data_IF_416037540524
#
_entry.id   IF_416037540524
#
_cell.length_a   1.000
_cell.length_b   1.000
_cell.length_c   1.000
_cell.angle_alpha   90.00
_cell.angle_beta   90.00
_cell.angle_gamma   90.00
#
_symmetry.space_group_name_H-M   'P 1'
#
loop_
_entity.id
_entity.type
_entity.pdbx_description
1 polymer ?
#
# COMPACT_ATOMS: atom_id res chain seq x y z
N UNK A 1 11.12 16.01 1.20
CA UNK A 1 11.52 14.36 0.72
C UNK A 1 11.10 14.15 1.79
N UNK A 2 9.52 13.44 1.51
CA UNK A 2 8.86 12.19 2.14
C UNK A 2 9.17 10.92 1.36
N UNK A 3 10.18 9.62 1.66
CA UNK A 3 10.37 8.90 0.28
C UNK A 3 8.99 7.92 0.31
N UNK A 4 8.43 7.87 1.06
CA UNK A 4 6.67 7.16 0.80
C UNK A 4 6.05 7.38 0.32
N UNK A 5 5.78 9.06 0.65
CA UNK A 5 4.61 9.87 -0.87
C UNK A 5 4.49 9.40 -1.84
N UNK A 6 6.06 9.26 -2.85
CA UNK A 6 6.03 9.27 -4.19
C UNK A 6 5.60 8.05 -4.68
N UNK A 7 5.87 6.45 -3.68
CA UNK A 7 5.75 5.16 -3.93
C UNK A 7 4.22 5.13 -4.00
N UNK A 8 3.33 5.65 -2.95
CA UNK A 8 1.83 5.88 -2.85
C UNK A 8 1.03 6.63 -3.78
N UNK A 9 1.89 7.60 -4.31
CA UNK A 9 1.05 7.97 -5.77
C UNK A 9 1.47 7.02 -6.57
N UNK A 10 2.64 6.69 -7.35
CA UNK A 10 2.65 5.89 -8.01
C UNK A 10 1.51 4.68 -8.06
N UNK A 11 1.33 4.46 -6.89
CA UNK A 11 0.47 3.22 -6.46
C UNK A 11 -1.11 3.46 -7.41
N UNK A 12 -1.35 4.51 -6.53
CA UNK A 12 -2.58 5.60 -7.04
C UNK A 12 -2.99 5.64 -9.22
N UNK A 13 -1.69 6.25 -9.20
CA UNK A 13 -1.87 5.98 -11.07
C UNK A 13 -1.31 5.10 -11.48
N UNK A 14 -0.59 3.77 -11.01
CA UNK A 14 -0.66 2.72 -11.70
C UNK A 14 -2.25 1.78 -11.89
N UNK A 15 -2.92 1.55 -10.61
CA UNK A 15 -3.97 1.10 -10.53
C UNK A 15 -5.18 1.42 -10.89
N UNK A 16 -4.93 2.89 -11.65
CA UNK A 16 -6.29 4.03 -11.79
C UNK A 16 -6.91 4.32 -10.35
N UNK A 17 -6.71 4.43 -9.14
CA UNK A 17 -7.50 4.07 -8.44
C UNK A 17 -8.42 5.41 -8.14
N UNK A 18 -9.38 5.44 -7.74
CA UNK A 18 -10.65 6.46 -7.58
C UNK A 18 -11.12 6.80 -6.72
N UNK A 19 -11.44 8.47 -6.11
CA UNK A 19 -12.20 8.92 -5.17
C UNK A 19 -10.91 8.84 -4.25
N UNK A 20 -9.33 9.07 -4.53
CA UNK A 20 -8.69 8.79 -3.59
C UNK A 20 -8.23 9.92 -2.46
N UNK A 21 -8.36 9.43 -1.00
CA UNK A 21 -7.93 10.33 0.11
C UNK A 21 -6.37 9.61 0.67
N UNK A 22 -5.52 10.67 1.75
CA UNK A 22 -4.48 9.53 1.70
C UNK A 22 -4.03 10.83 3.21
N UNK A 23 -3.15 10.32 4.08
CA UNK A 23 -2.38 10.71 5.17
C UNK A 23 -0.88 10.15 5.07
N UNK A 24 -0.01 11.49 5.38
CA UNK A 24 1.33 11.05 5.77
C UNK A 24 1.65 11.26 7.71
N UNK A 25 2.25 10.28 8.18
CA UNK A 25 2.58 10.11 9.66
C UNK A 25 4.06 9.20 9.43
N UNK A 26 4.49 9.35 11.23
CA UNK A 26 5.42 8.35 11.32
C UNK A 26 4.88 7.42 12.37
N UNK A 27 5.43 6.39 12.00
CA UNK A 27 4.93 5.18 12.79
C UNK A 27 6.44 4.88 13.27
N UNK A 28 6.64 3.79 14.63
CA UNK A 28 7.62 3.37 15.13
C UNK A 28 8.09 1.93 14.03
N UNK A 29 9.12 1.64 14.15
CA UNK A 29 9.30 0.52 13.43
C UNK A 29 9.46 -1.07 14.34
N UNK A 30 9.02 -0.80 15.83
CA UNK A 30 8.69 -1.62 16.69
C UNK A 30 7.09 -1.31 17.18
N UNK A 31 6.83 -2.46 17.88
CA UNK A 31 5.29 -2.44 18.51
C UNK A 31 5.30 -2.30 20.18
N UNK A 32 6.38 -1.23 20.67
CA UNK A 32 6.37 -0.43 21.45
C UNK A 32 6.37 1.07 21.43
N UNK A 33 6.66 1.39 20.06
CA UNK A 33 5.71 2.88 20.01
C UNK A 33 7.40 3.38 20.21
N UNK A 34 8.71 2.90 20.03
CA UNK A 34 9.91 3.51 20.70
C UNK A 34 10.33 3.55 19.37
N UNK A 35 11.72 5.10 19.27
CA UNK A 35 12.52 5.12 17.83
C UNK A 35 12.93 3.73 17.65
N UNK A 36 13.33 3.36 16.35
CA UNK A 36 13.07 4.38 15.26
C UNK A 36 11.92 4.69 14.43
N UNK A 37 11.48 5.95 14.39
CA UNK A 37 10.54 5.97 13.22
C UNK A 37 10.56 5.85 11.76
N UNK A 38 9.54 5.30 11.06
CA UNK A 38 9.43 4.91 9.65
C UNK A 38 8.30 6.20 9.12
N UNK A 39 8.66 6.74 7.79
CA UNK A 39 7.66 7.61 7.59
C UNK A 39 6.32 6.03 6.61
N UNK A 40 5.15 6.63 7.00
CA UNK A 40 4.24 5.60 6.67
C UNK A 40 2.98 6.86 5.87
N UNK A 41 2.44 6.05 4.72
CA UNK A 41 1.59 7.09 3.97
C UNK A 41 0.18 5.81 3.85
N UNK A 42 -0.94 6.02 4.34
CA UNK A 42 -1.99 5.46 4.30
C UNK A 42 -2.85 5.67 2.90
N UNK A 43 -3.80 5.15 2.48
CA UNK A 43 -4.58 5.93 1.33
C UNK A 43 -5.77 4.70 1.52
N UNK A 44 -6.63 5.50 1.63
CA UNK A 44 -8.27 5.19 1.21
C UNK A 44 -9.07 5.19 -0.19
N UNK A 45 -9.42 4.77 -0.79
CA UNK A 45 -10.39 4.58 -1.99
C UNK A 45 -11.37 3.92 -2.40
N UNK A 46 -12.66 4.84 -2.81
CA UNK A 46 -13.70 3.65 -3.64
C UNK A 46 -13.62 2.92 -4.10
N UNK A 47 -14.31 1.09 -3.53
CA UNK A 47 -14.17 -0.03 -4.14
C UNK A 47 -15.38 0.60 -5.21
N UNK A 48 -15.56 0.18 -6.40
CA UNK A 48 -17.16 0.37 -7.22
C UNK A 48 -17.71 -0.08 -7.23
N UNK A 49 -19.07 -0.29 -7.02
CA UNK A 49 -20.48 -0.94 -6.59
C UNK A 49 -20.49 -1.92 -7.17
N UNK A 50 -20.51 -3.12 -6.96
CA UNK A 50 -21.20 -4.63 -7.94
C UNK A 50 -19.84 -5.14 -8.50
N UNK A 51 -18.90 -4.99 -7.80
CA UNK A 51 -17.54 -5.72 -8.16
C UNK A 51 -16.94 -6.44 -7.28
N UNK A 52 -16.75 -7.58 -7.68
CA UNK A 52 -16.21 -8.32 -6.57
C UNK A 52 -14.78 -7.78 -5.73
N UNK A 53 -14.73 -8.00 -4.72
CA UNK A 53 -13.62 -7.03 -3.81
C UNK A 53 -12.11 -7.95 -4.30
N UNK A 54 -12.61 -9.12 -4.15
CA UNK A 54 -11.33 -9.44 -3.51
C UNK A 54 -10.29 -9.74 -4.73
N UNK A 55 -11.38 -9.68 -6.23
CA UNK A 55 -10.94 -9.86 -7.53
C UNK A 55 -9.84 -8.18 -8.32
N UNK A 56 -11.05 -7.47 -7.34
CA UNK A 56 -10.21 -6.06 -7.86
C UNK A 56 -9.51 -5.28 -7.15
N UNK A 57 -9.13 -6.20 -5.75
CA UNK A 57 -7.63 -5.86 -5.29
C UNK A 57 -6.59 -6.76 -5.81
N UNK A 58 -7.18 -7.97 -6.23
CA UNK A 58 -5.84 -8.97 -7.07
C UNK A 58 -5.56 -8.30 -8.63
N UNK A 59 -6.24 -7.25 -9.15
CA UNK A 59 -5.58 -7.25 -9.91
C UNK A 59 -4.88 -5.85 -9.95
N UNK A 60 -5.41 -4.63 -8.70
CA UNK A 60 -4.79 -3.74 -8.12
C UNK A 60 -2.89 -4.58 -7.78
N UNK A 61 -2.91 -5.52 -7.51
CA UNK A 61 -1.37 -6.38 -7.32
C UNK A 61 -1.16 -6.66 -7.80
N UNK A 62 -1.78 -7.13 -9.50
CA UNK A 62 -1.48 -7.47 -10.68
C UNK A 62 -0.61 -6.86 -11.68
N UNK A 63 -1.36 -5.50 -11.74
CA UNK A 63 -0.95 -4.12 -11.60
C UNK A 63 0.44 -3.80 -11.41
N UNK A 64 0.74 -3.66 -10.17
CA UNK A 64 1.70 -3.46 -9.65
C UNK A 64 2.92 -4.15 -9.73
N UNK A 65 2.80 -5.64 -9.54
CA UNK A 65 3.82 -6.42 -10.20
C UNK A 65 3.99 -6.31 -11.25
N UNK A 66 3.44 -6.18 -12.39
CA UNK A 66 3.95 -5.78 -13.57
C UNK A 66 4.12 -4.46 -14.24
N UNK A 67 4.51 -3.60 -13.11
CA UNK A 67 5.22 -2.36 -12.58
C UNK A 67 6.44 -2.70 -11.86
N UNK A 68 6.81 -3.80 -11.92
CA UNK A 68 8.07 -4.08 -10.38
C UNK A 68 8.28 -4.19 -9.16
N UNK A 69 6.82 -3.79 -8.78
CA UNK A 69 6.56 -4.15 -7.43
C UNK A 69 7.03 -5.80 -6.95
N UNK A 70 7.20 -6.47 -5.36
CA UNK A 70 7.57 -6.89 -4.96
C UNK A 70 6.36 -8.06 -4.42
N UNK A 71 5.65 -8.74 -5.30
CA UNK A 71 4.64 -9.81 -3.86
C UNK A 71 5.57 -10.34 -2.73
N UNK A 72 4.59 -10.09 -2.03
CA UNK A 72 5.15 -10.93 -0.60
C UNK A 72 5.46 -10.06 0.57
N UNK A 73 5.43 -10.48 1.61
CA UNK A 73 6.01 -10.03 3.05
C UNK A 73 7.68 -9.88 2.86
N UNK A 74 8.42 -8.95 2.74
CA UNK A 74 10.13 -9.12 3.07
C UNK A 74 10.71 -10.62 3.60
N UNK A 75 11.52 -10.96 3.38
CA UNK A 75 11.99 -12.16 3.89
C UNK A 75 12.19 -12.10 5.25
N UNK A 76 11.73 -12.90 6.26
CA UNK A 76 11.45 -13.17 8.06
C UNK A 76 10.49 -12.03 8.66
N UNK A 77 9.49 -11.74 7.85
CA UNK A 77 8.30 -11.30 8.33
C UNK A 77 7.24 -12.20 8.11
N UNK A 78 6.43 -12.32 9.15
CA UNK A 78 4.88 -12.93 8.31
C UNK A 78 3.81 -11.70 8.86
N UNK A 79 3.24 -11.86 7.29
CA UNK A 79 1.99 -10.88 7.26
C UNK A 79 0.61 -11.45 7.00
N UNK A 80 -0.33 -10.78 7.83
CA UNK A 80 -1.82 -11.56 8.12
C UNK A 80 -2.69 -10.90 6.42
N UNK A 81 -2.04 -11.05 5.74
CA UNK A 81 -2.95 -10.12 4.39
C UNK A 81 -1.49 -9.67 3.55
N UNK A 82 -2.50 -10.11 2.50
CA UNK A 82 -1.46 -9.84 0.63
C UNK A 82 -0.91 -8.45 0.96
N UNK A 83 0.12 -8.70 0.58
CA UNK A 83 1.42 -7.52 0.52
C UNK A 83 2.01 -7.57 -0.73
N UNK A 84 2.12 -6.22 -1.30
CA UNK A 84 2.76 -6.00 -2.75
C UNK A 84 3.98 -5.16 -2.64
#
# INVERSE_FOLDING_TARGET
>A
MAQVIDPAKQIVKIADLRDVSGGFGWESCNDQGDPTYGGRVGVSLSVPAGVDQQAYFEQIAAKMVAHGWSSGAPPGQHLFGTTI
#
